data_IF_938133096404
#
_entry.id   IF_938133096404
#
_cell.length_a   1.000
_cell.length_b   1.000
_cell.length_c   1.000
_cell.angle_alpha   90.00
_cell.angle_beta   90.00
_cell.angle_gamma   90.00
#
_symmetry.space_group_name_H-M   'P 1'
#
loop_
_entity.id
_entity.type
_entity.pdbx_description
1 polymer ?
#
# COMPACT_ATOMS: atom_id res chain seq x y z
N UNK A 1 -18.05 -4.63 9.86
CA UNK A 1 -19.13 -3.96 8.58
C UNK A 1 -19.60 -2.21 8.85
N UNK A 2 -19.79 -1.99 9.69
CA UNK A 2 -20.33 -0.77 9.83
C UNK A 2 -18.89 0.78 10.24
N UNK A 3 -18.22 0.09 10.65
CA UNK A 3 -17.00 0.85 10.75
C UNK A 3 -16.29 1.47 9.29
N UNK A 4 -16.03 0.76 8.83
CA UNK A 4 -15.76 0.68 7.16
C UNK A 4 -15.99 1.86 6.68
N UNK A 5 -17.70 1.59 6.59
CA UNK A 5 -18.54 2.09 5.93
C UNK A 5 -18.70 4.10 6.32
N UNK A 6 -18.76 3.68 7.58
CA UNK A 6 -18.76 5.01 8.61
C UNK A 6 -17.21 5.88 8.09
N UNK A 7 -15.98 5.17 8.36
CA UNK A 7 -15.23 5.88 7.52
C UNK A 7 -15.25 6.56 6.53
N UNK A 8 -14.98 5.56 5.21
CA UNK A 8 -15.22 5.75 4.07
C UNK A 8 -16.30 7.03 3.60
N UNK A 9 -17.50 6.96 4.49
CA UNK A 9 -18.60 8.26 4.08
C UNK A 9 -17.52 9.62 4.50
N UNK A 10 -17.07 9.55 5.85
CA UNK A 10 -16.61 10.61 6.65
C UNK A 10 -15.48 11.06 5.65
N UNK A 11 -14.71 10.01 5.48
CA UNK A 11 -13.46 10.29 4.30
C UNK A 11 -13.93 11.07 3.23
N UNK A 12 -14.84 10.73 2.54
CA UNK A 12 -15.49 11.47 1.02
C UNK A 12 -15.52 12.51 1.64
N UNK A 13 -16.57 13.31 2.72
CA UNK A 13 -17.11 14.52 2.81
C UNK A 13 -16.04 15.41 3.91
N UNK A 14 -14.71 14.51 3.91
CA UNK A 14 -13.14 15.45 4.43
C UNK A 14 -13.68 15.81 5.73
N UNK A 15 -14.47 15.43 6.58
CA UNK A 15 -14.86 14.75 8.52
C UNK A 15 -14.17 15.11 8.81
N UNK A 16 -12.47 15.58 8.45
CA UNK A 16 -11.55 15.04 9.42
C UNK A 16 -11.56 14.56 10.84
N UNK A 17 -12.26 16.08 11.58
CA UNK A 17 -12.73 15.72 13.22
C UNK A 17 -13.47 14.68 13.35
N UNK A 18 -14.48 13.99 12.88
CA UNK A 18 -15.14 12.94 12.88
C UNK A 18 -14.57 11.86 12.52
N UNK A 19 -13.56 11.68 11.28
CA UNK A 19 -12.80 10.68 11.59
C UNK A 19 -11.91 10.33 12.19
N UNK A 20 -10.82 10.92 12.75
CA UNK A 20 -10.10 10.95 13.68
C UNK A 20 -10.31 10.74 14.79
N UNK A 21 -11.96 11.22 15.23
CA UNK A 21 -12.67 10.58 16.64
C UNK A 21 -13.30 9.20 16.07
N UNK A 22 -13.66 9.15 15.31
CA UNK A 22 -13.40 7.58 14.93
C UNK A 22 -12.49 6.29 15.16
N UNK A 23 -11.46 6.91 14.82
CA UNK A 23 -10.24 5.92 14.56
C UNK A 23 -9.62 5.96 16.06
N UNK A 24 -9.87 6.87 17.02
CA UNK A 24 -9.42 6.76 18.23
C UNK A 24 -10.51 5.65 18.90
N UNK A 25 -11.90 5.72 18.69
CA UNK A 25 -12.92 4.81 19.26
C UNK A 25 -12.40 3.33 18.58
N UNK A 26 -11.78 3.12 17.33
CA UNK A 26 -11.61 1.69 16.66
C UNK A 26 -10.36 1.51 17.23
N UNK A 27 -9.51 2.17 17.81
CA UNK A 27 -7.87 2.17 18.53
C UNK A 27 -8.25 1.59 20.30
N UNK A 28 -9.30 2.42 20.63
CA UNK A 28 -9.46 2.31 22.23
C UNK A 28 -10.08 0.50 22.16
N UNK A 29 -10.92 -0.01 21.30
CA UNK A 29 -11.34 -1.06 21.16
C UNK A 29 -10.88 -2.24 20.61
N UNK A 30 -9.47 -1.91 19.71
CA UNK A 30 -8.64 -3.39 18.98
C UNK A 30 -8.51 -3.90 20.50
N UNK A 31 -8.71 -4.83 20.49
CA UNK A 31 -8.45 -6.32 21.14
C UNK A 31 -7.00 -7.24 20.47
N UNK A 32 -7.29 -7.11 19.33
CA UNK A 32 -6.37 -8.13 18.29
C UNK A 32 -5.46 -7.32 17.81
N UNK A 33 -4.30 -7.92 17.01
CA UNK A 33 -3.19 -7.43 16.31
C UNK A 33 -3.63 -6.83 15.02
N UNK A 34 -4.63 -7.87 14.66
CA UNK A 34 -5.01 -7.13 13.39
C UNK A 34 -6.04 -6.07 12.90
N UNK A 35 -6.93 -6.23 14.27
CA UNK A 35 -7.97 -4.52 14.77
C UNK A 35 -6.63 -3.38 14.92
N UNK A 36 -5.62 -3.48 15.77
CA UNK A 36 -4.78 -2.70 15.57
C UNK A 36 -4.16 -2.39 14.50
N UNK A 37 -3.61 -2.99 13.22
CA UNK A 37 -2.67 -3.07 12.17
C UNK A 37 -4.00 -2.48 10.95
N UNK A 38 -5.19 -2.60 10.98
CA UNK A 38 -6.39 -2.00 10.46
C UNK A 38 -6.74 -0.75 10.51
N UNK A 39 -6.66 -0.25 12.07
CA UNK A 39 -6.68 0.75 12.48
C UNK A 39 -5.84 2.10 11.82
N UNK A 40 -4.36 1.42 12.18
CA UNK A 40 -3.21 2.17 11.94
C UNK A 40 -3.19 2.34 10.35
N UNK A 41 -3.59 1.20 8.81
CA UNK A 41 -3.68 1.24 7.68
C UNK A 41 -4.85 2.46 7.60
N UNK A 42 -6.05 2.57 8.10
CA UNK A 42 -6.98 3.71 7.82
C UNK A 42 -6.19 5.14 8.14
N UNK A 43 -5.64 5.14 9.43
CA UNK A 43 -4.98 6.30 10.10
C UNK A 43 -3.74 6.87 8.86
N UNK A 44 -3.29 5.90 8.52
CA UNK A 44 -2.11 6.22 7.42
C UNK A 44 -3.02 6.91 6.22
N UNK A 45 -3.85 5.91 5.55
CA UNK A 45 -4.81 6.62 4.60
C UNK A 45 -5.17 7.85 4.64
N UNK A 46 -5.96 8.61 6.22
CA UNK A 46 -6.61 9.54 6.66
C UNK A 46 -5.50 10.24 6.43
N UNK A 47 -4.22 10.52 6.79
CA UNK A 47 -3.00 11.37 6.72
C UNK A 47 -2.83 11.59 5.47
N UNK A 48 -2.71 10.86 4.79
CA UNK A 48 -2.84 10.76 2.86
C UNK A 48 -3.31 11.77 2.51
N UNK A 49 -4.35 11.21 3.01
CA UNK A 49 -5.74 12.41 2.50
C UNK A 49 -5.94 13.79 2.64
N UNK A 50 -5.66 13.79 3.78
CA UNK A 50 -4.97 15.30 4.50
C UNK A 50 -3.96 15.69 3.86
N UNK A 51 -3.35 15.52 3.02
CA UNK A 51 -1.63 15.74 2.48
C UNK A 51 -0.48 15.34 3.90
N UNK A 52 -1.03 15.01 4.93
CA UNK A 52 0.12 14.42 5.96
C UNK A 52 1.12 13.71 5.61
N UNK A 53 1.81 13.70 4.35
CA UNK A 53 2.51 12.12 4.22
C UNK A 53 3.52 11.74 4.80
N UNK A 54 4.11 12.92 5.52
CA UNK A 54 5.68 12.69 7.21
C UNK A 54 4.57 12.11 7.91
N UNK A 55 3.55 12.86 8.48
CA UNK A 55 3.31 12.17 9.66
C UNK A 55 2.73 10.31 9.30
N UNK A 56 2.28 10.15 8.43
CA UNK A 56 2.07 8.69 7.78
C UNK A 56 3.08 8.44 7.84
N UNK A 57 4.39 8.48 7.21
CA UNK A 57 5.21 7.39 7.24
C UNK A 57 6.02 7.04 8.48
N UNK A 58 6.12 8.91 9.88
CA UNK A 58 6.36 8.45 11.01
C UNK A 58 5.53 7.20 12.04
N UNK A 59 4.38 6.96 11.61
CA UNK A 59 2.84 6.12 12.24
C UNK A 59 3.94 4.90 11.22
N UNK A 60 4.06 4.67 10.56
CA UNK A 60 4.40 3.54 9.83
C UNK A 60 5.49 2.81 10.23
N UNK A 61 6.66 3.64 10.65
CA UNK A 61 8.03 3.74 11.16
C UNK A 61 8.05 3.44 12.66
N UNK A 62 6.91 3.76 13.50
CA UNK A 62 6.69 3.11 14.64
C UNK A 62 5.55 1.78 14.78
N UNK A 63 4.70 2.01 13.75
CA UNK A 63 3.57 0.91 14.05
C UNK A 63 3.70 -0.39 13.07
N UNK A 64 4.24 -0.28 11.64
CA UNK A 64 4.17 -0.96 10.74
C UNK A 64 5.07 -2.47 11.10
N UNK A 65 5.47 -2.52 11.81
CA UNK A 65 5.62 -3.96 12.41
C UNK A 65 4.38 -4.48 12.83
N UNK A 66 3.47 -3.96 13.43
CA UNK A 66 1.81 -5.03 13.57
C UNK A 66 1.52 -5.39 13.20
N UNK A 67 1.73 -4.99 11.46
CA UNK A 67 0.52 -5.54 10.29
C UNK A 67 1.58 -6.95 10.07
N UNK A 68 -0.24 -7.50 9.96
CA UNK A 68 0.14 -9.46 9.62
C UNK A 68 1.04 -9.25 8.58
N UNK A 69 0.65 -8.99 7.43
CA UNK A 69 1.99 -9.18 5.90
C UNK A 69 2.57 -7.84 5.87
N UNK A 70 4.26 -7.87 6.29
CA UNK A 70 4.64 -7.10 6.31
C UNK A 70 5.47 -6.56 4.99
N UNK A 71 5.00 -7.59 3.84
CA UNK A 71 5.05 -7.01 2.50
C UNK A 71 3.51 -5.78 2.29
N UNK A 72 2.39 -5.95 3.01
CA UNK A 72 1.38 -4.85 2.32
C UNK A 72 1.82 -3.61 3.78
N UNK A 73 2.56 -3.65 4.53
CA UNK A 73 3.60 -2.91 5.26
C UNK A 73 4.32 -1.97 4.25
N UNK A 74 5.35 -2.60 3.51
CA UNK A 74 6.23 -1.95 2.53
C UNK A 74 5.89 -1.40 1.75
N UNK A 75 4.66 -2.15 1.24
CA UNK A 75 3.33 -1.66 0.17
C UNK A 75 3.40 0.13 0.44
N UNK A 76 2.65 0.13 1.49
CA UNK A 76 1.46 1.18 2.20
C UNK A 76 3.12 2.48 2.54
N UNK A 77 4.33 1.85 2.91
CA UNK A 77 5.48 2.85 3.04
C UNK A 77 5.40 3.02 1.68
N UNK A 78 5.85 2.37 1.08
CA UNK A 78 6.67 3.42 -0.50
C UNK A 78 5.82 3.82 -1.41
N UNK A 79 4.58 3.43 -1.16
CA UNK A 79 3.28 4.27 -1.84
C UNK A 79 3.50 5.91 -0.65
N UNK A 80 3.61 5.76 0.10
CA UNK A 80 3.66 6.98 1.27
C UNK A 80 4.85 8.08 0.54
N UNK A 81 6.11 7.36 0.04
CA UNK A 81 7.55 7.40 -0.53
C UNK A 81 7.26 8.33 -1.42
N UNK A 82 6.38 7.79 -2.41
CA UNK A 82 5.82 8.21 -3.46
C UNK A 82 5.09 9.44 -3.97
N UNK A 83 3.78 10.05 -2.89
CA UNK A 83 3.06 11.00 -2.56
C UNK A 83 4.65 11.87 -1.93
N UNK A 84 5.05 11.74 -1.19
CA UNK A 84 6.42 12.52 -0.91
C UNK A 84 7.79 13.28 -2.35
N UNK A 85 7.68 12.63 -2.93
CA UNK A 85 8.41 12.19 -4.53
C UNK A 85 9.78 11.99 -4.08
N UNK A 86 10.08 10.75 -2.94
CA UNK A 86 10.71 9.78 -2.92
C UNK A 86 10.91 8.33 -3.53
N UNK A 87 10.89 8.83 -5.06
CA UNK A 87 10.64 7.15 -5.41
C UNK A 87 11.71 6.35 -5.58
N UNK A 88 13.14 6.89 -5.06
CA UNK A 88 13.84 5.76 -5.14
C UNK A 88 14.02 5.25 -3.52
N UNK A 89 13.30 5.93 -2.51
CA UNK A 89 13.56 5.56 -1.43
C UNK A 89 11.95 4.43 -1.53
N UNK A 90 11.38 4.28 -2.32
CA UNK A 90 10.18 3.64 -2.51
C UNK A 90 10.52 2.42 -2.90
N UNK A 91 11.39 2.37 -4.04
CA UNK A 91 12.11 1.17 -4.27
C UNK A 91 12.63 0.50 -3.84
N UNK A 92 13.65 1.04 -3.01
CA UNK A 92 14.47 0.58 -2.16
C UNK A 92 13.61 -0.29 -0.89
N UNK A 93 12.76 0.32 -0.52
CA UNK A 93 11.71 -0.42 0.36
C UNK A 93 11.10 -1.49 0.34
N UNK A 94 10.77 -1.30 -1.10
CA UNK A 94 9.96 -2.49 -2.21
C UNK A 94 11.05 -3.69 -2.15
N UNK A 95 12.65 -3.51 -2.39
CA UNK A 95 13.41 -4.48 -3.13
C UNK A 95 13.67 -5.40 -1.79
N UNK A 96 13.60 -5.14 -0.61
CA UNK A 96 13.89 -5.69 0.90
C UNK A 96 12.05 -6.30 1.26
N UNK A 97 11.65 -6.23 0.15
CA UNK A 97 9.95 -6.78 0.78
C UNK A 97 9.77 -7.93 0.72
N UNK A 98 9.19 -8.49 1.93
CA UNK A 98 9.08 -10.53 1.97
C UNK A 98 8.09 -11.30 1.27
N UNK A 99 7.45 -10.65 -0.05
CA UNK A 99 6.24 -11.14 -0.71
C UNK A 99 6.36 -12.62 -1.09
N UNK A 100 7.67 -13.04 -1.73
CA UNK A 100 7.90 -14.62 -1.82
C UNK A 100 7.63 -15.10 -0.88
N UNK A 101 8.02 -15.20 0.90
CA UNK A 101 8.05 -15.80 1.59
C UNK A 101 6.62 -16.08 2.25
N UNK A 102 5.79 -14.28 2.07
CA UNK A 102 3.90 -14.09 2.95
C UNK A 102 3.14 -15.20 1.50
N UNK A 103 3.53 -15.38 0.06
CA UNK A 103 3.27 -15.62 -0.70
C UNK A 103 2.52 -16.93 0.22
N UNK A 104 2.59 -17.33 1.03
CA UNK A 104 1.89 -19.02 1.41
C UNK A 104 0.69 -18.34 2.59
N UNK A 105 1.06 -17.10 3.08
CA UNK A 105 0.43 -17.19 4.71
C UNK A 105 -0.22 -15.99 4.10
N UNK A 106 0.03 -14.75 3.32
CA UNK A 106 -1.01 -13.63 3.20
C UNK A 106 -0.91 -13.71 1.65
N UNK A 107 -1.03 -14.49 1.17
CA UNK A 107 -1.13 -14.63 -1.11
C UNK A 107 -1.76 -13.59 -1.65
N UNK A 108 -2.95 -12.67 -0.85
CA UNK A 108 -3.43 -11.67 -1.75
C UNK A 108 -2.62 -10.37 -1.51
N UNK A 109 -1.86 -9.87 -0.26
CA UNK A 109 -1.45 -9.09 0.51
C UNK A 109 0.29 -8.96 -0.56
N UNK A 110 1.08 -10.54 -0.65
CA UNK A 110 2.21 -10.58 -1.32
C UNK A 110 1.84 -10.49 -2.50
N UNK A 111 1.02 -10.75 -3.39
CA UNK A 111 0.46 -10.84 -4.48
C UNK A 111 0.61 -9.14 -4.91
N UNK A 112 -0.35 -8.27 -4.18
CA UNK A 112 -0.52 -7.08 -4.44
C UNK A 112 0.65 -6.21 -4.34
N UNK A 113 1.72 -6.38 -3.06
CA UNK A 113 2.86 -6.21 -3.16
C UNK A 113 4.36 -5.89 -4.17
N UNK A 114 3.82 -7.32 -4.85
CA UNK A 114 5.15 -8.00 -5.74
C UNK A 114 4.56 -7.15 -6.89
N UNK A 115 3.42 -7.40 -7.46
CA UNK A 115 2.93 -6.55 -8.58
C UNK A 115 2.97 -4.61 -8.00
N UNK A 116 3.14 -4.15 -7.63
CA UNK A 116 3.62 -2.93 -6.96
C UNK A 116 5.13 -2.87 -7.43
N UNK A 117 5.62 -3.32 -6.63
CA UNK A 117 6.94 -3.60 -6.93
C UNK A 117 7.54 -3.53 -8.18
N UNK A 118 6.76 -4.62 -9.07
CA UNK A 118 7.30 -4.74 -10.50
C UNK A 118 6.63 -3.16 -11.29
N UNK A 119 5.99 -2.89 -10.86
CA UNK A 119 5.46 -1.34 -11.42
C UNK A 119 6.50 -0.16 -11.30
N UNK A 120 7.02 -0.65 -9.82
CA UNK A 120 7.98 0.43 -9.55
C UNK A 120 9.13 0.37 -10.46
N UNK A 121 9.53 -0.30 -10.77
CA UNK A 121 10.81 -1.21 -11.39
C UNK A 121 10.62 -0.68 -12.66
N UNK A 122 9.29 -0.97 -13.37
CA UNK A 122 8.66 -0.72 -14.86
C UNK A 122 9.05 0.64 -14.99
N UNK A 123 8.37 1.56 -14.31
CA UNK A 123 8.84 2.58 -14.37
C UNK A 123 9.38 3.70 -13.90
N UNK A 124 10.81 2.75 -13.37
CA UNK A 124 12.43 3.31 -13.67
C UNK A 124 12.69 3.46 -14.90
N UNK A 125 12.71 2.30 -15.35
CA UNK A 125 13.33 0.90 -16.77
C UNK A 125 14.11 0.46 -15.94
N UNK A 126 14.03 -0.30 -15.05
CA UNK A 126 14.69 -1.45 -14.47
C UNK A 126 14.30 -2.73 -14.94
N UNK A 127 15.13 -3.48 -15.89
CA UNK A 127 15.06 -4.40 -16.46
C UNK A 127 14.38 -5.69 -15.71
N UNK A 128 14.56 -5.93 -14.56
CA UNK A 128 13.98 -6.81 -13.55
C UNK A 128 12.82 -6.87 -12.78
N UNK A 129 11.85 -5.39 -13.16
CA UNK A 129 10.71 -6.00 -13.79
C UNK A 129 9.80 -6.77 -14.13
N UNK A 130 10.66 -7.97 -15.09
CA UNK A 130 10.22 -8.81 -16.26
C UNK A 130 10.25 -9.70 -15.05
N UNK A 131 11.63 -10.05 -14.46
CA UNK A 131 11.57 -11.50 -13.32
C UNK A 131 10.58 -10.98 -12.24
N UNK A 132 10.16 -9.94 -11.77
CA UNK A 132 9.17 -9.27 -11.03
C UNK A 132 7.55 -9.98 -11.03
N UNK A 133 7.63 -9.85 -12.11
CA UNK A 133 6.25 -10.38 -12.61
C UNK A 133 6.06 -11.73 -12.83
N UNK A 134 6.33 -12.79 -12.85
CA UNK A 134 6.62 -13.93 -12.84
C UNK A 134 6.26 -14.74 -11.86
N UNK A 135 5.06 -15.44 -12.40
CA UNK A 135 4.51 -16.41 -11.33
C UNK A 135 2.79 -14.98 -11.16
N UNK A 136 2.68 -13.89 -11.34
CA UNK A 136 1.88 -13.02 -10.93
C UNK A 136 0.91 -13.42 -12.61
N UNK A 137 -0.28 -13.85 -12.23
CA UNK A 137 -1.59 -14.10 -13.49
C UNK A 137 -1.85 -13.17 -14.69
N UNK A 138 -1.74 -13.25 -15.74
CA UNK A 138 -2.20 -12.18 -16.61
C UNK A 138 -3.64 -11.95 -16.47
N UNK A 139 -4.52 -12.19 -15.84
CA UNK A 139 -5.43 -11.33 -15.47
C UNK A 139 -5.91 -10.45 -14.00
N UNK A 140 -4.41 -10.20 -13.55
CA UNK A 140 -4.44 -9.19 -12.31
C UNK A 140 -4.10 -7.74 -12.75
N UNK A 141 -5.12 -7.84 -11.79
CA UNK A 141 -5.21 -5.98 -11.72
C UNK A 141 -5.14 -5.77 -10.60
N UNK A 142 -4.32 -4.83 -10.54
CA UNK A 142 -3.95 -3.62 -9.27
C UNK A 142 -4.78 -2.25 -9.62
N UNK A 143 -5.70 -1.74 -8.60
CA UNK A 143 -6.22 -0.43 -8.57
C UNK A 143 -4.87 0.63 -7.80
N UNK A 144 -5.04 1.61 -8.54
CA UNK A 144 -3.41 2.27 -8.19
C UNK A 144 -4.13 3.10 -6.95
N UNK A 145 -2.99 3.90 -6.61
CA UNK A 145 -3.22 4.25 -5.10
C UNK A 145 -4.10 5.49 -4.81
N UNK A 146 -4.32 5.88 -5.85
CA UNK A 146 -5.54 7.28 -5.93
C UNK A 146 -6.64 6.39 -6.31
N UNK A 147 -7.02 5.45 -6.58
CA UNK A 147 -8.09 4.73 -6.61
C UNK A 147 -9.05 4.91 -8.31
N UNK A 148 -8.49 5.72 -8.75
CA UNK A 148 -8.53 6.39 -10.31
C UNK A 148 -8.07 5.74 -11.99
N UNK A 149 -6.75 4.73 -11.49
CA UNK A 149 -6.40 3.69 -12.84
C UNK A 149 -6.32 2.17 -12.36
N UNK A 150 -6.73 1.94 -13.03
CA UNK A 150 -6.22 0.17 -13.05
C UNK A 150 -5.33 -0.09 -13.83
N UNK A 151 -4.30 -0.43 -13.47
CA UNK A 151 -3.23 -1.10 -14.45
C UNK A 151 -3.00 -2.97 -14.26
N UNK A 152 -3.16 -3.39 -15.29
CA UNK A 152 -2.99 -5.11 -15.96
C UNK A 152 -1.66 -4.84 -16.12
N UNK A 153 -1.17 -6.46 -15.80
CA UNK A 153 0.23 -6.79 -16.10
C UNK A 153 0.35 -6.57 -17.60
N UNK A 154 -0.20 -6.32 -18.75
CA UNK A 154 -0.02 -6.17 -19.61
C UNK A 154 0.52 -4.54 -19.89
N UNK A 155 -0.18 -3.61 -19.11
CA UNK A 155 0.32 -1.97 -18.90
C UNK A 155 1.83 -2.29 -18.79
N UNK A 156 2.39 -3.31 -17.38
CA UNK A 156 3.12 -3.06 -16.62
C UNK A 156 4.23 -4.18 -18.13
N UNK A 157 4.02 -4.75 -18.67
CA UNK A 157 5.00 -5.31 -19.89
C UNK A 157 5.36 -4.43 -20.59
N UNK A 158 4.28 -3.61 -21.24
CA UNK A 158 4.07 -2.54 -22.33
C UNK A 158 5.11 -1.37 -21.56
N UNK A 159 4.97 -1.07 -20.23
CA UNK A 159 6.17 -0.03 -19.91
C UNK A 159 7.56 -0.45 -20.13
N UNK A 160 7.66 -1.43 -19.61
CA UNK A 160 8.88 -2.42 -19.81
C UNK A 160 9.66 -1.92 -20.69
N UNK A 161 8.72 -2.66 -22.25
CA UNK A 161 9.18 -2.51 -23.76
C UNK A 161 9.46 -1.62 -24.48
N UNK A 162 8.83 0.37 -23.61
CA UNK A 162 9.21 0.54 -23.97
C UNK A 162 10.86 1.83 -23.24
N UNK A 163 11.06 1.07 -22.22
CA UNK A 163 12.54 1.01 -21.94
C UNK A 163 13.27 0.61 -22.52
N UNK A 164 13.25 -0.28 -23.01
CA UNK A 164 13.90 -1.52 -23.69
C UNK A 164 14.69 -0.86 -25.77
#
# INVERSE_FOLDING_TARGET
MMELQRYWALSEEKNWAALHALLDEMRANAATPDEIASEVAFRVSTLEKQGRNNDALDLLRDRGHLFLSQSHATQITARVLIKLGRERDALQVMSGSPYEAEMSSCPMRAMDAKFFHAVLLAKSGDPSAKQCLEGIPDDYIQVTVDGDDLITKSDVVALIDKHL
#
